data_IF_456616936126
#
_entry.id   IF_456616936126
#
_cell.length_a   1.000
_cell.length_b   1.000
_cell.length_c   1.000
_cell.angle_alpha   90.00
_cell.angle_beta   90.00
_cell.angle_gamma   90.00
#
_symmetry.space_group_name_H-M   'P 1'
#
loop_
_entity.id
_entity.type
_entity.pdbx_description
1 polymer ?
#
# COMPACT_ATOMS: atom_id res chain seq x y z
N UNK A 1 28.65 -0.44 2.29
CA UNK A 1 29.19 0.02 3.60
C UNK A 1 28.32 0.39 4.38
N UNK A 2 27.53 -0.66 5.03
CA UNK A 2 26.39 -0.71 5.65
C UNK A 2 26.83 -1.99 6.99
N UNK A 3 27.33 -1.31 8.00
CA UNK A 3 27.64 -1.55 9.34
C UNK A 3 27.32 -0.93 10.21
N UNK A 4 26.16 0.20 10.75
CA UNK A 4 25.74 0.73 11.99
C UNK A 4 25.27 -0.80 12.39
N UNK A 5 25.67 -1.50 13.50
CA UNK A 5 25.51 -2.21 14.30
C UNK A 5 23.81 -1.69 14.77
N UNK A 6 22.96 -2.59 14.45
CA UNK A 6 21.20 -2.14 14.75
C UNK A 6 21.65 -1.97 16.52
N UNK A 7 21.00 -0.90 16.77
CA UNK A 7 21.60 -0.97 18.55
C UNK A 7 20.26 -1.74 18.73
N UNK A 8 20.86 -2.41 20.45
CA UNK A 8 20.01 -3.14 21.10
C UNK A 8 18.46 -2.73 20.92
N UNK A 9 18.26 -1.04 21.85
CA UNK A 9 16.97 -0.42 21.51
C UNK A 9 16.27 -0.34 20.14
N UNK A 10 16.79 -0.40 19.26
CA UNK A 10 15.95 -0.30 17.83
C UNK A 10 15.80 -1.99 17.79
N UNK A 11 16.27 -2.74 18.15
CA UNK A 11 16.03 -4.74 17.95
C UNK A 11 14.72 -4.45 19.01
N UNK A 12 14.45 -4.02 20.08
CA UNK A 12 13.88 -4.09 21.00
C UNK A 12 12.33 -3.56 20.35
N UNK A 13 12.59 -2.23 19.86
CA UNK A 13 11.32 -1.00 19.51
C UNK A 13 10.61 -1.48 18.20
N UNK A 14 11.53 -2.54 17.25
CA UNK A 14 10.49 -3.41 16.18
C UNK A 14 10.26 -4.16 16.61
N UNK A 15 10.61 -5.62 17.56
CA UNK A 15 10.27 -6.56 18.33
C UNK A 15 8.61 -5.90 19.13
N UNK A 16 8.96 -4.63 19.98
CA UNK A 16 7.75 -4.69 20.76
C UNK A 16 6.52 -4.09 19.42
N UNK A 17 6.85 -3.54 18.44
CA UNK A 17 5.80 -2.74 17.27
C UNK A 17 5.16 -4.12 16.59
N UNK A 18 6.48 -5.11 16.27
CA UNK A 18 5.65 -6.23 15.92
C UNK A 18 4.40 -6.95 16.68
N UNK A 19 4.81 -7.26 17.66
CA UNK A 19 4.38 -7.99 18.67
C UNK A 19 2.87 -7.20 18.73
N UNK A 20 2.92 -5.62 19.47
CA UNK A 20 1.83 -5.04 19.53
C UNK A 20 0.83 -5.17 18.41
N UNK A 21 1.73 -4.74 17.20
CA UNK A 21 0.44 -5.12 16.09
C UNK A 21 -0.34 -5.86 15.65
N UNK A 22 0.52 -7.17 15.76
CA UNK A 22 -0.12 -8.82 15.72
C UNK A 22 -0.92 -8.21 16.58
N UNK A 23 -0.99 -8.43 18.10
CA UNK A 23 -1.87 -8.74 19.10
C UNK A 23 -3.44 -7.66 19.12
N UNK A 24 -2.93 -6.79 18.78
CA UNK A 24 -3.76 -5.54 18.66
C UNK A 24 -4.86 -5.64 17.65
N UNK A 25 -4.34 -6.37 16.21
CA UNK A 25 -4.85 -7.13 15.22
C UNK A 25 -5.79 -8.57 15.82
N UNK A 26 -5.09 -8.94 16.14
CA UNK A 26 -5.94 -10.71 16.79
C UNK A 26 -6.79 -10.40 17.10
N UNK A 27 -6.75 -9.27 18.56
CA UNK A 27 -7.92 -8.71 18.89
C UNK A 27 -8.96 -8.52 18.43
N UNK A 28 -9.19 -7.30 17.98
CA UNK A 28 -10.46 -6.80 16.76
C UNK A 28 -10.49 -7.92 15.89
N UNK A 29 -9.94 -8.73 15.02
CA UNK A 29 -10.25 -9.71 14.31
C UNK A 29 -11.13 -10.24 14.96
N UNK A 30 -10.86 -11.00 16.21
CA UNK A 30 -11.56 -11.58 16.72
C UNK A 30 -12.98 -11.18 17.69
N UNK A 31 -13.11 -10.19 17.85
CA UNK A 31 -14.39 -9.47 18.03
C UNK A 31 -15.79 -9.60 17.50
N UNK A 32 -15.59 -9.81 16.30
CA UNK A 32 -16.99 -10.18 15.32
C UNK A 32 -16.47 -10.38 13.97
N UNK A 33 -17.84 -10.24 13.27
CA UNK A 33 -16.82 -10.67 11.92
C UNK A 33 -17.13 -9.01 10.98
N UNK A 34 -16.25 -8.58 10.35
CA UNK A 34 -16.77 -7.14 9.27
C UNK A 34 -17.39 -7.65 8.55
N UNK A 35 -18.69 -7.11 8.58
CA UNK A 35 -19.94 -7.32 8.06
C UNK A 35 -19.98 -7.62 5.98
N UNK A 36 -19.08 -7.30 5.05
CA UNK A 36 -18.76 -7.35 3.63
C UNK A 36 -17.75 -7.97 3.23
N UNK A 37 -18.00 -8.70 2.81
CA UNK A 37 -17.10 -9.42 1.93
C UNK A 37 -16.04 -10.56 2.58
N UNK A 38 -15.77 -10.23 3.94
CA UNK A 38 -15.32 -11.11 4.49
C UNK A 38 -15.34 -12.86 4.40
N UNK A 39 -16.25 -13.51 4.06
CA UNK A 39 -16.39 -14.82 3.77
C UNK A 39 -15.83 -14.87 2.53
N UNK A 40 -16.52 -14.12 1.58
CA UNK A 40 -15.67 -14.07 0.35
C UNK A 40 -14.27 -14.56 0.31
N UNK A 41 -13.10 -13.68 0.64
CA UNK A 41 -12.26 -13.66 1.21
C UNK A 41 -11.41 -14.66 1.72
N UNK A 42 -11.90 -15.47 2.49
CA UNK A 42 -11.96 -16.72 3.53
C UNK A 42 -11.89 -17.90 2.50
N UNK A 43 -13.21 -17.67 1.66
CA UNK A 43 -13.40 -18.92 0.78
C UNK A 43 -12.61 -18.87 -0.26
N UNK A 44 -12.34 -17.53 -1.10
CA UNK A 44 -11.28 -17.72 -1.86
C UNK A 44 -9.86 -18.21 -1.42
N UNK A 45 -9.18 -17.55 -0.38
CA UNK A 45 -8.23 -18.67 0.01
C UNK A 45 -7.99 -19.95 0.02
N UNK A 46 -9.03 -20.55 0.75
CA UNK A 46 -9.61 -22.08 0.29
C UNK A 46 -9.41 -22.33 -0.67
N UNK A 47 -9.91 -21.59 -1.33
CA UNK A 47 -10.15 -22.53 -2.76
C UNK A 47 -9.26 -22.43 -3.75
N UNK A 48 -7.95 -21.98 -3.57
CA UNK A 48 -6.50 -21.55 -3.39
C UNK A 48 -6.08 -23.06 -3.42
N UNK A 49 -6.12 -22.86 -1.66
CA UNK A 49 -5.27 -24.36 -0.41
C UNK A 49 -5.69 -25.17 -1.44
N UNK A 50 -6.70 -25.76 -2.00
CA UNK A 50 -7.48 -26.88 -2.19
C UNK A 50 -6.95 -26.98 -4.38
N UNK A 51 -6.57 -25.60 -4.27
CA UNK A 51 -5.83 -26.15 -6.40
C UNK A 51 -6.70 -25.44 -7.20
N UNK A 52 -7.56 -24.42 -6.72
CA UNK A 52 -8.38 -23.96 -7.75
C UNK A 52 -7.71 -22.92 -7.48
N UNK A 53 -7.99 -22.31 -9.30
CA UNK A 53 -6.83 -21.04 -9.76
C UNK A 53 -7.62 -19.75 -9.98
N UNK A 54 -8.13 -18.86 -9.14
CA UNK A 54 -8.36 -17.26 -9.81
C UNK A 54 -8.49 -17.28 -11.26
N UNK A 55 -9.58 -16.65 -11.85
CA UNK A 55 -9.57 -16.57 -12.98
C UNK A 55 -10.11 -17.94 -13.75
N UNK A 56 -9.74 -18.83 -13.64
CA UNK A 56 -9.40 -19.90 -14.46
C UNK A 56 -10.96 -20.97 -13.94
N UNK A 57 -11.02 -21.27 -12.36
CA UNK A 57 -11.75 -21.94 -11.80
C UNK A 57 -12.98 -21.52 -11.05
N UNK A 58 -12.82 -20.06 -10.59
CA UNK A 58 -13.70 -19.31 -10.01
C UNK A 58 -13.77 -17.41 -10.88
N UNK A 59 -14.45 -17.30 -10.56
CA UNK A 59 -15.08 -15.79 -10.76
C UNK A 59 -14.01 -14.94 -9.83
N UNK A 60 -13.39 -13.81 -10.23
CA UNK A 60 -12.83 -13.11 -9.42
C UNK A 60 -12.20 -11.84 -10.09
N UNK A 61 -13.57 -10.98 -9.15
CA UNK A 61 -13.18 -8.85 -9.62
C UNK A 61 -12.00 -8.44 -8.74
N UNK A 62 -11.67 -8.95 -7.79
CA UNK A 62 -10.59 -8.59 -6.79
C UNK A 62 -9.06 -9.13 -7.36
N UNK A 63 -8.00 -8.91 -6.74
CA UNK A 63 -6.88 -9.26 -7.52
C UNK A 63 -6.68 -10.00 -6.44
N UNK A 64 -5.88 -11.60 -7.17
CA UNK A 64 -6.06 -13.11 -6.38
C UNK A 64 -4.50 -12.58 -5.37
N UNK A 65 -3.93 -11.42 -5.29
CA UNK A 65 -2.81 -10.85 -4.10
C UNK A 65 -3.29 -12.01 -2.61
N UNK A 66 -4.64 -11.14 -2.03
CA UNK A 66 -4.82 -11.90 -0.67
C UNK A 66 -5.22 -12.78 -0.62
N UNK A 67 -5.89 -13.69 -1.61
CA UNK A 67 -6.39 -14.92 -1.98
C UNK A 67 -5.05 -15.63 -1.91
N UNK A 68 -4.32 -15.57 -2.43
CA UNK A 68 -2.44 -16.27 -2.37
C UNK A 68 -2.19 -16.34 -1.37
N UNK A 69 -2.02 -15.59 -1.17
CA UNK A 69 -1.34 -15.06 0.47
C UNK A 69 -2.08 -16.12 1.74
N UNK A 70 -3.57 -15.62 1.85
CA UNK A 70 -4.20 -16.16 2.81
C UNK A 70 -4.01 -17.72 2.77
N UNK A 71 -3.78 -18.63 1.18
CA UNK A 71 -3.71 -19.88 1.24
C UNK A 71 -2.82 -20.63 1.83
N UNK A 72 -1.27 -19.68 1.86
CA UNK A 72 -0.38 -20.07 2.14
C UNK A 72 -0.42 -19.94 4.10
N UNK A 73 -0.97 -18.92 4.48
CA UNK A 73 -1.19 -19.26 5.58
C UNK A 73 -2.50 -20.71 6.23
N UNK A 74 -3.13 -20.76 5.55
CA UNK A 74 -4.44 -21.46 5.80
C UNK A 74 -3.23 -22.95 5.59
N UNK A 75 -2.61 -23.05 4.61
CA UNK A 75 -1.75 -24.43 3.96
C UNK A 75 -0.69 -24.83 5.65
N UNK A 76 -0.24 -23.70 6.33
CA UNK A 76 0.66 -23.77 7.50
C UNK A 76 -0.13 -23.91 8.73
N UNK A 77 -1.10 -23.09 8.78
CA UNK A 77 -1.89 -23.34 10.68
C UNK A 77 -3.62 -23.45 9.90
N UNK A 78 -3.83 -23.89 8.99
CA UNK A 78 -4.87 -24.58 9.06
C UNK A 78 -6.10 -23.52 8.01
N UNK A 79 -6.97 -24.41 7.88
CA UNK A 79 -8.46 -23.06 7.23
C UNK A 79 -8.96 -23.07 8.38
N UNK A 80 -9.07 -21.93 9.47
CA UNK A 80 -9.97 -21.71 10.30
C UNK A 80 -9.73 -20.13 10.15
N UNK A 81 -10.27 -19.57 11.60
CA UNK A 81 -10.80 -17.93 11.59
C UNK A 81 -9.68 -17.70 12.42
N UNK A 82 -8.70 -18.11 12.93
CA UNK A 82 -7.48 -17.78 13.71
C UNK A 82 -6.08 -17.54 12.92
N UNK A 83 -6.20 -18.83 11.73
CA UNK A 83 -5.07 -18.88 10.25
C UNK A 83 -5.70 -16.93 9.89
N UNK A 84 -6.78 -16.72 9.42
CA UNK A 84 -7.56 -16.05 8.67
C UNK A 84 -7.01 -14.69 9.44
N UNK A 85 -7.56 -14.74 10.46
CA UNK A 85 -6.63 -13.09 11.43
C UNK A 85 -5.36 -12.77 11.37
N UNK A 86 -4.70 -14.47 11.75
CA UNK A 86 -3.01 -14.03 11.64
C UNK A 86 -2.61 -13.87 10.49
N UNK A 87 -2.99 -13.94 9.28
CA UNK A 87 -2.87 -13.36 8.11
C UNK A 87 -2.68 -11.43 8.05
N UNK A 88 -4.10 -11.27 8.17
CA UNK A 88 -3.76 -9.87 8.54
C UNK A 88 -2.97 -9.11 9.50
N UNK A 89 -2.85 -9.91 10.93
CA UNK A 89 -1.94 -9.29 11.77
C UNK A 89 -0.96 -9.34 11.52
N UNK A 90 -0.26 -10.48 10.61
CA UNK A 90 0.86 -10.47 10.19
C UNK A 90 1.26 -9.45 9.46
N UNK A 91 0.22 -9.10 8.39
CA UNK A 91 0.85 -7.74 7.36
C UNK A 91 0.69 -6.70 8.76
N UNK A 92 -0.42 -6.23 8.98
CA UNK A 92 -0.20 -5.44 10.20
C UNK A 92 1.42 -5.02 10.72
N UNK A 93 1.44 -5.82 11.10
CA UNK A 93 3.09 -6.16 12.32
C UNK A 93 4.08 -5.44 10.82
N UNK A 94 4.12 -6.33 9.79
CA UNK A 94 5.46 -5.72 8.60
C UNK A 94 4.86 -4.48 8.27
N UNK A 95 4.07 -3.86 7.95
CA UNK A 95 3.75 -2.47 7.68
C UNK A 95 4.23 -1.39 8.61
N UNK A 96 3.69 -2.12 9.59
CA UNK A 96 4.32 -0.91 11.36
C UNK A 96 5.64 -0.87 10.90
N UNK A 97 6.25 -1.80 10.95
CA UNK A 97 7.68 -1.98 11.10
C UNK A 97 8.37 -1.33 9.91
N UNK A 98 7.97 -1.13 8.60
CA UNK A 98 8.33 -0.73 7.59
C UNK A 98 8.00 0.67 8.04
N UNK A 99 7.13 1.47 8.60
CA UNK A 99 6.53 2.48 9.11
C UNK A 99 8.06 3.04 9.76
N UNK A 100 8.04 2.75 10.88
CA UNK A 100 9.27 2.80 11.90
C UNK A 100 10.64 3.06 11.36
N UNK A 101 10.73 2.16 10.11
CA UNK A 101 12.45 2.06 9.57
C UNK A 101 12.14 3.58 8.35
N UNK A 102 10.84 3.95 7.84
CA UNK A 102 11.23 5.16 6.82
C UNK A 102 10.96 6.34 7.76
N UNK A 103 10.31 6.51 8.66
CA UNK A 103 10.43 7.82 10.02
C UNK A 103 12.09 8.22 10.81
N UNK A 104 12.40 6.84 10.60
CA UNK A 104 13.67 6.61 10.98
C UNK A 104 14.72 7.53 10.05
N UNK A 105 14.55 6.87 9.16
CA UNK A 105 15.43 7.49 7.78
C UNK A 105 15.01 8.87 7.60
N UNK A 106 13.75 9.62 7.99
CA UNK A 106 13.48 10.92 7.98
C UNK A 106 14.23 11.57 9.15
N UNK A 107 15.06 11.21 9.98
CA UNK A 107 15.62 11.68 10.60
C UNK A 107 14.46 12.39 12.30
N UNK A 108 13.53 11.49 12.44
CA UNK A 108 12.79 12.25 13.26
C UNK A 108 14.21 11.03 14.58
N UNK A 109 13.14 11.65 15.88
CA UNK A 109 14.18 11.31 17.46
C UNK A 109 12.99 9.58 17.36
N UNK A 110 14.35 9.05 17.42
CA UNK A 110 13.78 7.05 17.86
C UNK A 110 12.15 7.05 18.65
N UNK A 111 12.23 7.54 19.58
CA UNK A 111 11.18 7.84 20.97
C UNK A 111 9.87 8.31 19.32
N UNK A 112 9.59 9.70 18.67
CA UNK A 112 8.40 9.69 17.54
C UNK A 112 7.99 8.50 16.80
N UNK A 113 9.48 8.09 16.15
CA UNK A 113 9.30 7.25 15.31
C UNK A 113 8.75 5.35 16.17
N UNK A 114 8.74 5.28 17.16
CA UNK A 114 7.92 4.43 17.74
C UNK A 114 6.46 4.31 17.42
N UNK A 115 6.28 5.89 18.26
CA UNK A 115 5.05 6.50 18.78
C UNK A 115 4.22 6.02 17.93
N UNK A 116 4.51 7.07 16.53
CA UNK A 116 3.79 7.06 15.41
C UNK A 116 3.77 5.78 14.57
N UNK A 117 4.57 4.77 15.00
CA UNK A 117 4.88 3.82 13.99
C UNK A 117 3.30 2.79 15.21
N UNK A 118 3.57 3.08 16.52
CA UNK A 118 2.61 2.50 17.27
C UNK A 118 1.16 2.95 17.02
N UNK A 119 0.81 4.41 16.79
CA UNK A 119 -0.17 5.00 16.43
C UNK A 119 -1.12 4.23 15.06
N UNK A 120 -0.20 4.13 14.05
CA UNK A 120 -0.53 3.47 12.27
C UNK A 120 -0.53 1.94 12.90
N UNK A 121 -0.13 1.00 14.06
CA UNK A 121 -0.37 -0.25 13.90
C UNK A 121 -2.14 -0.52 14.23
N UNK A 122 -2.58 0.82 15.20
CA UNK A 122 -3.73 0.52 15.77
C UNK A 122 -4.95 1.37 14.13
N UNK A 123 -4.19 1.63 13.69
CA UNK A 123 -5.44 2.83 12.61
C UNK A 123 -5.38 1.69 11.58
N UNK A 124 -4.36 0.80 10.54
CA UNK A 124 -4.18 0.56 9.42
C UNK A 124 -4.96 -0.58 9.93
N UNK A 125 -4.83 -1.64 9.89
CA UNK A 125 -5.41 -3.00 9.72
C UNK A 125 -6.66 -3.56 11.31
N UNK A 126 -6.40 -3.49 12.56
CA UNK A 126 -7.71 -3.41 12.94
C UNK A 126 -8.71 -3.14 12.83
N UNK A 127 -8.97 -1.75 12.17
CA UNK A 127 -10.54 -1.34 12.16
C UNK A 127 -11.73 -2.73 11.12
N UNK A 128 -10.73 -3.68 10.13
CA UNK A 128 -11.31 -4.57 9.39
C UNK A 128 -10.47 -5.66 10.49
N UNK A 129 -9.47 -6.06 11.07
CA UNK A 129 -9.53 -7.00 11.68
C UNK A 129 -8.91 -8.48 11.02
N UNK A 130 -9.64 -8.63 10.29
CA UNK A 130 -10.08 -9.86 8.99
C UNK A 130 -8.93 -9.40 7.71
N UNK A 131 -8.26 -10.31 6.58
CA UNK A 131 -7.81 -9.83 5.45
C UNK A 131 -9.46 -9.27 4.40
N UNK A 132 -8.53 -8.17 3.64
CA UNK A 132 -9.46 -7.37 3.09
C UNK A 132 -8.64 -6.96 1.91
N UNK A 133 -9.26 -6.92 0.39
CA UNK A 133 -8.66 -7.06 -0.64
C UNK A 133 -8.26 -4.89 -0.64
N UNK A 134 -9.30 -4.08 -0.11
CA UNK A 134 -9.09 -2.72 0.04
C UNK A 134 -7.24 -2.67 1.07
N UNK A 135 -7.77 -2.95 2.01
CA UNK A 135 -6.62 -2.90 3.15
C UNK A 135 -5.42 -3.46 2.62
N UNK A 136 -5.30 -4.39 1.74
CA UNK A 136 -3.68 -4.86 1.00
C UNK A 136 -3.65 -4.06 0.39
N UNK A 137 -4.26 -3.41 -0.58
CA UNK A 137 -3.84 -2.12 -1.82
C UNK A 137 -3.53 -1.26 -1.45
N UNK A 138 -4.42 -0.93 -0.07
CA UNK A 138 -3.84 0.56 0.78
C UNK A 138 -2.54 0.10 0.83
N UNK A 139 -2.32 -1.05 2.01
CA UNK A 139 -0.93 -1.22 2.37
C UNK A 139 0.81 -1.13 1.77
N UNK A 140 -0.19 -2.44 0.14
CA UNK A 140 1.07 -2.15 -0.29
C UNK A 140 1.19 -0.92 -1.42
N UNK A 141 0.33 -0.38 -1.58
CA UNK A 141 0.27 1.37 -2.43
C UNK A 141 1.48 1.82 -1.23
N UNK A 142 1.23 2.10 0.22
CA UNK A 142 1.91 2.77 0.76
C UNK A 142 3.15 2.26 1.11
N UNK A 143 3.92 0.96 1.11
CA UNK A 143 5.11 0.43 0.54
C UNK A 143 5.08 0.82 -0.40
N UNK A 144 4.62 1.18 -1.94
CA UNK A 144 5.35 1.82 -2.57
C UNK A 144 5.61 3.29 -2.62
N UNK A 145 4.70 3.95 -1.59
CA UNK A 145 5.35 5.52 -1.67
C UNK A 145 5.87 5.35 -0.90
N UNK A 146 6.51 4.67 0.49
CA UNK A 146 7.85 4.00 1.32
C UNK A 146 8.67 4.46 0.49
N UNK A 147 9.17 3.29 -0.13
CA UNK A 147 10.47 2.72 -1.26
C UNK A 147 10.68 4.04 -1.89
N UNK A 148 9.41 4.59 -2.91
CA UNK A 148 9.77 6.07 -3.52
C UNK A 148 10.17 7.44 -2.94
N UNK A 149 10.40 7.02 -1.79
CA UNK A 149 10.21 8.28 -0.70
C UNK A 149 11.95 8.32 0.12
N UNK A 150 11.97 6.59 0.33
CA UNK A 150 13.52 6.77 0.80
C UNK A 150 14.30 6.65 -0.94
N UNK A 151 13.76 6.40 -1.64
CA UNK A 151 14.55 6.23 -2.89
C UNK A 151 14.94 8.06 -3.44
N UNK A 152 13.84 9.13 -3.06
CA UNK A 152 14.16 10.38 -3.09
C UNK A 152 15.06 10.48 -2.11
N UNK A 153 15.35 10.27 -1.02
CA UNK A 153 16.18 10.52 -0.28
C UNK A 153 17.74 9.97 0.04
N UNK A 154 17.64 9.05 -0.16
CA UNK A 154 18.89 8.14 -0.31
C UNK A 154 19.82 7.75 -1.88
N UNK A 155 18.84 8.33 -2.68
CA UNK A 155 18.86 7.92 -4.33
C UNK A 155 19.51 6.43 -4.42
N UNK A 156 19.13 5.65 -3.70
CA UNK A 156 19.61 4.20 -3.94
C UNK A 156 18.37 3.59 -4.65
N UNK A 157 19.06 2.61 -6.20
CA UNK A 157 18.51 1.82 -7.21
C UNK A 157 17.34 1.00 -6.50
N UNK A 158 17.83 0.39 -5.24
CA UNK A 158 16.85 -0.54 -4.69
C UNK A 158 15.86 -0.43 -4.29
N UNK A 159 15.53 0.87 -3.72
CA UNK A 159 14.28 1.26 -3.59
C UNK A 159 13.37 1.66 -4.70
N UNK A 160 14.30 2.04 -6.00
CA UNK A 160 13.58 2.42 -7.35
C UNK A 160 13.42 1.14 -7.55
N UNK A 161 13.86 -0.24 -7.47
CA UNK A 161 13.50 -1.60 -8.41
C UNK A 161 12.27 -1.69 -6.89
N UNK A 162 12.12 -1.45 -5.94
CA UNK A 162 11.33 -2.31 -5.40
C UNK A 162 9.94 -1.74 -5.63
N UNK A 163 9.72 0.17 -6.25
CA UNK A 163 8.45 0.67 -6.14
C UNK A 163 7.56 -0.24 -7.07
N UNK A 164 7.64 -0.70 -8.50
CA UNK A 164 7.09 -1.33 -9.28
C UNK A 164 6.42 -2.81 -8.78
N UNK A 165 7.18 -3.69 -7.72
CA UNK A 165 6.91 -4.51 -6.33
C UNK A 165 6.05 -4.46 -5.91
N UNK A 166 5.50 -3.25 -5.10
CA UNK A 166 4.86 -3.07 -4.26
C UNK A 166 3.69 -2.51 -4.83
N UNK A 167 3.78 -1.65 -5.91
CA UNK A 167 2.59 -1.20 -6.74
C UNK A 167 1.98 -2.27 -7.84
N UNK A 168 2.54 -3.38 -8.05
CA UNK A 168 1.96 -4.47 -8.63
C UNK A 168 1.68 -5.49 -7.89
N UNK A 169 1.48 -5.88 -6.22
CA UNK A 169 0.97 -6.62 -5.31
C UNK A 169 -0.35 -5.73 -4.51
N UNK A 170 -0.12 -4.03 -4.76
CA UNK A 170 -1.03 -3.25 -4.94
C UNK A 170 -2.39 -3.68 -5.81
N UNK A 171 -2.11 -3.54 -6.93
CA UNK A 171 -2.56 -3.89 -8.02
C UNK A 171 -3.67 -4.82 -8.01
N UNK A 172 -2.93 -5.98 -7.83
CA UNK A 172 -3.41 -7.47 -7.69
C UNK A 172 -3.93 -7.57 -6.62
N UNK A 173 -3.62 -7.02 -5.76
CA UNK A 173 -4.69 -6.88 -4.48
C UNK A 173 -6.57 -5.97 -4.86
N UNK A 174 -6.29 -5.14 -5.60
CA UNK A 174 -7.34 -4.56 -5.81
C UNK A 174 -6.95 -3.13 -6.97
N UNK A 175 -7.71 -2.77 -7.86
CA UNK A 175 -7.21 -1.45 -8.35
C UNK A 175 -7.73 -0.75 -8.43
N UNK A 176 -8.26 0.05 -7.65
CA UNK A 176 -8.34 1.06 -6.82
C UNK A 176 -8.18 0.48 -5.27
N UNK A 177 -7.41 1.48 -4.28
CA UNK A 177 -6.68 2.96 -4.98
C UNK A 177 -5.29 2.61 -5.76
N UNK A 178 -4.94 1.36 -5.99
CA UNK A 178 -3.18 1.40 -6.45
C UNK A 178 -3.14 2.21 -7.32
N UNK A 179 -4.28 2.26 -8.56
CA UNK A 179 -4.13 3.17 -9.92
C UNK A 179 -3.68 4.31 -9.55
N UNK A 180 -4.43 4.94 -8.67
CA UNK A 180 -3.66 6.59 -8.50
C UNK A 180 -3.06 6.98 -7.84
N UNK A 181 -1.91 5.44 -7.23
CA UNK A 181 -1.10 5.49 -6.23
C UNK A 181 0.54 5.21 -7.55
N UNK A 182 -0.03 4.47 -8.46
CA UNK A 182 0.14 4.63 -9.38
C UNK A 182 0.71 5.84 -10.34
N UNK A 183 -0.21 6.55 -10.79
CA UNK A 183 -0.10 7.55 -11.25
C UNK A 183 0.70 8.50 -10.66
N UNK A 184 0.50 8.70 -9.40
CA UNK A 184 0.95 9.75 -8.81
C UNK A 184 2.59 9.63 -8.43
N UNK A 185 3.09 8.18 -8.36
CA UNK A 185 4.46 7.40 -8.24
C UNK A 185 5.12 8.33 -9.62
N UNK A 186 4.93 7.80 -10.78
CA UNK A 186 5.17 8.03 -12.21
C UNK A 186 5.24 9.26 -12.32
N UNK A 187 4.16 10.29 -12.21
CA UNK A 187 4.38 12.12 -12.14
C UNK A 187 5.34 12.22 -11.32
N UNK A 188 5.38 11.92 -10.11
CA UNK A 188 6.53 12.03 -8.94
C UNK A 188 8.10 12.15 -9.38
N UNK A 189 8.14 10.53 -10.44
CA UNK A 189 9.67 10.05 -11.03
C UNK A 189 9.74 10.63 -11.92
N UNK A 190 8.91 10.86 -12.86
CA UNK A 190 9.07 12.26 -14.16
C UNK A 190 9.98 13.61 -13.59
N UNK A 191 8.35 14.63 -12.71
CA UNK A 191 9.73 15.71 -12.00
C UNK A 191 10.57 15.18 -11.27
N UNK A 192 10.92 14.56 -10.96
CA UNK A 192 12.12 14.39 -10.31
C UNK A 192 13.13 13.91 -11.40
N UNK A 193 13.48 12.81 -12.74
CA UNK A 193 13.96 12.91 -13.29
C UNK A 193 14.15 14.65 -14.35
N UNK A 194 13.39 14.98 -14.40
CA UNK A 194 13.55 16.09 -15.35
C UNK A 194 14.06 16.99 -14.52
N UNK A 195 14.60 17.08 -12.90
CA UNK A 195 14.89 18.07 -12.41
C UNK A 195 16.15 17.43 -11.83
N UNK A 196 16.16 16.52 -12.07
CA UNK A 196 17.88 15.43 -12.04
C UNK A 196 18.37 15.89 -13.29
N UNK A 197 17.78 16.26 -14.27
CA UNK A 197 18.14 15.68 -15.69
C UNK A 197 19.26 14.59 -16.21
N UNK A 198 18.61 13.86 -15.47
CA UNK A 198 19.17 11.93 -15.57
C UNK A 198 17.25 11.16 -16.12
N UNK A 199 17.80 10.07 -16.82
CA UNK A 199 16.58 9.10 -17.11
C UNK A 199 16.97 7.76 -16.20
N UNK A 200 18.03 8.04 -15.63
CA UNK A 200 18.66 6.90 -14.66
C UNK A 200 17.68 5.63 -14.22
N UNK A 201 16.61 6.72 -13.22
CA UNK A 201 15.77 5.58 -12.30
C UNK A 201 15.04 5.30 -12.86
N UNK A 202 13.87 6.19 -14.46
CA UNK A 202 13.17 5.84 -14.76
C UNK A 202 13.48 4.43 -15.53
N UNK A 203 14.79 4.57 -15.63
CA UNK A 203 15.24 3.21 -16.67
C UNK A 203 14.91 2.22 -15.24
N UNK A 204 15.28 1.87 -14.39
CA UNK A 204 15.66 1.04 -13.27
C UNK A 204 13.59 0.71 -13.06
N UNK A 205 13.43 1.74 -12.69
CA UNK A 205 11.63 1.56 -12.41
C UNK A 205 11.29 0.77 -13.64
N UNK A 206 11.45 1.07 -14.97
CA UNK A 206 11.51 0.28 -16.11
C UNK A 206 11.52 -0.71 -16.14
N UNK A 207 13.07 -1.18 -15.57
CA UNK A 207 13.69 -2.67 -15.53
C UNK A 207 12.63 -3.66 -14.86
N UNK A 208 12.77 -3.04 -13.66
CA UNK A 208 12.03 -3.85 -12.56
C UNK A 208 9.89 -3.88 -13.38
N UNK A 209 10.00 -3.18 -13.54
CA UNK A 209 8.36 -3.76 -13.96
C UNK A 209 8.41 -4.09 -15.00
N UNK A 210 9.10 -4.87 -16.07
CA UNK A 210 9.17 -5.26 -17.09
C UNK A 210 9.25 -6.93 -16.53
N UNK A 211 10.46 -6.90 -15.32
CA UNK A 211 10.59 -8.38 -14.82
C UNK A 211 9.13 -8.55 -13.92
N UNK A 212 8.35 -8.01 -13.38
CA UNK A 212 7.38 -8.22 -12.63
C UNK A 212 6.37 -8.33 -13.54
N UNK A 213 5.68 -7.53 -14.50
CA UNK A 213 4.73 -8.01 -15.33
C UNK A 213 5.72 -9.47 -16.38
N UNK A 214 6.58 -9.26 -16.77
CA UNK A 214 6.94 -11.02 -16.80
C UNK A 214 6.54 -11.87 -16.38
N UNK A 215 7.02 -12.08 -14.40
CA UNK A 215 6.58 -12.92 -13.99
C UNK A 215 5.25 -13.58 -13.79
N UNK A 216 4.34 -11.94 -13.24
CA UNK A 216 3.28 -12.46 -13.52
C UNK A 216 2.90 -13.59 -15.37
N UNK A 217 2.99 -12.83 -16.15
CA UNK A 217 2.84 -13.18 -17.92
C UNK A 217 3.32 -14.71 -17.64
N UNK A 218 4.58 -14.92 -17.12
CA UNK A 218 4.68 -16.43 -16.70
C UNK A 218 4.07 -17.47 -15.58
N UNK A 219 3.54 -16.84 -14.60
CA UNK A 219 2.45 -17.40 -13.71
C UNK A 219 1.30 -17.53 -13.68
N UNK A 220 0.96 -16.64 -14.88
CA UNK A 220 -0.33 -16.87 -14.83
C UNK A 220 -0.74 -18.07 -16.75
N UNK A 221 0.58 -18.03 -16.98
CA UNK A 221 0.34 -19.29 -17.92
C UNK A 221 0.75 -20.89 -17.52
N UNK A 222 1.71 -20.93 -16.74
CA UNK A 222 1.85 -22.12 -15.81
C UNK A 222 0.26 -22.43 -15.10
N UNK A 223 -0.16 -21.34 -14.65
CA UNK A 223 -1.50 -21.46 -14.22
C UNK A 223 -2.63 -22.05 -14.90
N UNK A 224 -2.26 -21.98 -16.00
CA UNK A 224 -3.33 -22.01 -17.38
C UNK A 224 -4.81 -21.16 -17.55
N UNK A 225 -4.33 -19.81 -16.94
CA UNK A 225 -5.15 -18.63 -17.07
C UNK A 225 -5.14 -18.32 -18.23
N UNK A 226 -6.38 -18.27 -19.15
CA UNK A 226 -6.27 -17.35 -20.25
C UNK A 226 -6.42 -15.56 -20.14
N UNK A 227 -5.81 -15.32 -21.15
CA UNK A 227 -5.45 -13.60 -20.75
C UNK A 227 -6.65 -12.80 -21.20
N UNK A 228 -7.75 -13.56 -21.98
CA UNK A 228 -9.38 -13.18 -21.89
C UNK A 228 -9.71 -13.49 -20.40
N UNK A 229 -9.74 -14.13 -19.75
CA UNK A 229 -10.75 -14.36 -18.46
C UNK A 229 -10.15 -13.51 -17.41
N UNK A 230 -8.93 -13.16 -17.51
CA UNK A 230 -8.26 -11.79 -16.80
C UNK A 230 -8.53 -10.97 -17.19
N UNK A 231 -8.51 -10.58 -18.35
CA UNK A 231 -9.45 -9.23 -18.99
C UNK A 231 -10.57 -8.98 -18.36
N UNK A 232 -11.65 -10.26 -18.66
CA UNK A 232 -12.70 -9.83 -18.86
C UNK A 232 -13.15 -9.70 -16.85
N UNK A 233 -12.73 -10.77 -16.71
CA UNK A 233 -13.06 -10.59 -14.97
C UNK A 233 -12.29 -9.39 -14.37
N UNK A 234 -11.18 -8.95 -14.15
CA UNK A 234 -10.21 -8.24 -13.39
C UNK A 234 -10.60 -6.66 -13.94
N UNK A 235 -10.85 -6.63 -15.41
CA UNK A 235 -10.42 -4.81 -16.06
C UNK A 235 -11.43 -4.39 -16.31
N UNK A 236 -12.45 -5.26 -17.08
CA UNK A 236 -13.36 -5.07 -17.95
C UNK A 236 -14.87 -4.93 -17.06
N UNK A 237 -14.93 -6.25 -16.07
CA UNK A 237 -16.35 -5.96 -15.35
C UNK A 237 -16.39 -4.96 -14.72
N UNK A 238 -15.57 -4.71 -13.68
CA UNK A 238 -15.23 -3.50 -13.20
C UNK A 238 -15.58 -2.34 -13.13
N UNK A 239 -15.22 -2.04 -14.43
CA UNK A 239 -15.30 -1.07 -15.37
C UNK A 239 -17.06 -0.79 -15.54
N UNK A 240 -17.61 -1.46 -15.55
CA UNK A 240 -19.23 -1.50 -15.69
C UNK A 240 -19.56 -1.18 -14.56
N UNK A 241 -19.24 -1.78 -13.36
CA UNK A 241 -19.65 -1.20 -12.18
C UNK A 241 -19.08 -0.10 -11.86
N UNK A 242 -18.23 0.74 -12.08
CA UNK A 242 -17.55 1.79 -12.07
C UNK A 242 -18.48 2.51 -12.93
N UNK A 243 -18.76 2.63 -14.15
CA UNK A 243 -19.66 3.73 -15.00
C UNK A 243 -20.81 3.94 -13.92
N UNK A 244 -21.35 2.86 -13.27
CA UNK A 244 -22.49 3.77 -12.98
C UNK A 244 -23.03 4.24 -11.07
N UNK A 245 -21.43 4.15 -10.67
CA UNK A 245 -20.78 5.01 -9.29
C UNK A 245 -20.88 6.35 -9.89
N UNK A 246 -20.18 6.31 -11.17
CA UNK A 246 -19.63 7.81 -11.72
C UNK A 246 -20.74 8.61 -12.31
N UNK A 247 -21.83 8.09 -12.49
CA UNK A 247 -23.35 8.67 -13.21
C UNK A 247 -23.92 9.19 -11.78
N UNK A 248 -23.89 8.79 -10.52
CA UNK A 248 -24.42 8.76 -9.22
C UNK A 248 -23.79 9.70 -8.58
N UNK A 249 -22.36 10.45 -8.89
CA UNK A 249 -21.53 11.13 -8.27
C UNK A 249 -22.18 12.23 -7.95
N UNK A 250 -22.68 12.74 -6.79
CA UNK A 250 -23.23 14.26 -6.39
C UNK A 250 -22.11 14.84 -5.54
N UNK A 251 -21.68 15.86 -6.28
CA UNK A 251 -20.81 16.56 -5.40
C UNK A 251 -21.40 17.54 -4.53
N UNK A 252 -21.88 16.84 -3.37
CA UNK A 252 -22.31 18.04 -2.04
C UNK A 252 -21.34 18.22 -1.34
N UNK A 253 -21.23 19.37 -0.43
CA UNK A 253 -20.40 20.21 0.50
C UNK A 253 -19.92 18.83 1.88
N UNK A 254 -20.93 18.16 1.79
CA UNK A 254 -20.88 16.54 2.84
C UNK A 254 -20.11 15.65 1.97
N UNK A 255 -20.13 15.33 0.77
CA UNK A 255 -19.27 14.16 0.51
C UNK A 255 -17.75 14.54 0.01
N UNK A 256 -17.77 16.10 -0.02
CA UNK A 256 -16.59 16.83 -0.76
C UNK A 256 -15.33 17.03 0.56
N UNK A 257 -16.43 17.91 1.26
CA UNK A 257 -15.63 18.37 2.34
C UNK A 257 -15.76 18.11 3.50
N UNK A 258 -17.18 17.95 4.00
CA UNK A 258 -16.85 17.09 5.56
C UNK A 258 -16.42 16.01 5.56
N UNK A 259 -16.57 15.40 4.26
CA UNK A 259 -15.86 13.59 4.55
C UNK A 259 -14.43 13.84 4.58
N UNK A 260 -14.01 14.28 4.24
CA UNK A 260 -12.54 14.48 3.50
C UNK A 260 -11.55 15.88 4.90
N UNK A 261 -12.18 16.03 5.66
CA UNK A 261 -12.17 16.81 6.59
C UNK A 261 -11.15 17.00 7.30
N UNK A 262 -11.01 15.80 8.02
CA UNK A 262 -8.94 15.14 8.55
C UNK A 262 -8.44 15.64 7.35
N UNK A 263 -7.99 15.25 6.67
CA UNK A 263 -7.40 15.00 5.09
C UNK A 263 -7.14 16.60 4.83
N UNK A 264 -8.20 17.40 4.99
CA UNK A 264 -7.80 19.02 4.61
C UNK A 264 -7.22 19.97 5.83
N UNK A 265 -7.44 19.58 7.31
CA UNK A 265 -7.35 20.04 8.90
C UNK A 265 -5.64 19.59 8.29
N UNK A 266 -5.13 18.92 7.73
CA UNK A 266 -3.87 18.34 7.95
C UNK A 266 -2.94 19.18 7.26
N UNK A 267 -3.41 19.66 5.89
CA UNK A 267 -2.92 20.60 5.26
C UNK A 267 -2.29 22.07 5.90
N UNK A 268 -3.33 22.31 7.12
CA UNK A 268 -2.68 23.53 7.79
C UNK A 268 -1.55 23.91 8.22
N UNK A 269 -1.26 23.02 9.08
CA UNK A 269 0.33 23.12 9.33
C UNK A 269 1.28 22.62 8.77
N UNK A 270 1.16 21.79 7.23
CA UNK A 270 1.76 21.84 6.65
C UNK A 270 2.14 22.81 5.43
N UNK A 271 1.11 23.63 5.33
CA UNK A 271 1.17 25.04 4.76
C UNK A 271 1.65 26.10 5.86
N UNK A 272 1.40 26.36 6.83
CA UNK A 272 2.34 26.95 8.10
C UNK A 272 3.87 27.11 7.81
N UNK A 273 4.10 25.32 7.64
CA UNK A 273 5.37 25.10 8.14
C UNK A 273 5.95 25.67 6.60
N UNK A 274 5.64 25.73 5.51
CA UNK A 274 6.32 25.72 4.41
C UNK A 274 6.32 27.44 4.36
N UNK A 275 4.72 28.13 4.72
CA UNK A 275 5.20 29.71 5.13
C UNK A 275 6.19 29.84 5.66
N UNK A 276 6.56 30.21 6.73
CA UNK A 276 7.41 30.30 7.85
C UNK A 276 9.01 29.99 7.04
N UNK A 277 8.84 28.41 6.84
CA UNK A 277 10.15 28.43 5.10
C UNK A 277 10.62 29.09 4.46
N UNK A 278 9.33 30.03 3.94
CA UNK A 278 9.82 30.99 2.48
C UNK A 278 10.14 32.27 3.61
N UNK A 279 9.25 32.46 4.45
CA UNK A 279 9.92 34.22 5.29
C UNK A 279 11.24 34.19 5.87
N UNK A 280 12.00 32.70 6.34
CA UNK A 280 13.14 32.66 7.20
C UNK A 280 14.21 32.34 5.84
N UNK A 281 13.63 32.19 4.48
CA UNK A 281 15.10 31.71 3.43
C UNK A 281 14.83 33.05 2.22
N UNK A 282 14.06 34.15 2.79
CA UNK A 282 13.69 35.14 1.59
C UNK A 282 13.62 34.43 0.52
N UNK A 283 13.59 33.32 0.24
CA UNK A 283 13.06 32.44 -1.41
C UNK A 283 11.70 32.73 -1.49
N UNK A 284 11.45 33.05 -2.71
CA UNK A 284 10.06 33.23 -3.08
C UNK A 284 9.62 31.58 -3.25
N UNK A 285 8.83 31.24 -3.09
CA UNK A 285 7.56 29.89 -3.63
C UNK A 285 8.34 29.53 -5.31
N UNK A 286 9.04 28.99 -5.49
CA UNK A 286 8.52 28.29 -6.93
C UNK A 286 7.35 27.44 -6.81
N UNK A 287 6.41 27.97 -7.79
CA UNK A 287 4.88 27.28 -7.43
C UNK A 287 4.86 25.72 -7.53
N UNK A 288 6.25 25.15 -7.53
CA UNK A 288 6.48 23.73 -7.82
C UNK A 288 6.28 23.09 -6.49
N UNK A 289 6.99 23.54 -5.77
CA UNK A 289 7.44 23.16 -4.69
C UNK A 289 6.29 23.32 -3.44
N UNK A 290 5.38 24.01 -3.34
CA UNK A 290 3.80 23.65 -3.18
C UNK A 290 2.61 22.86 -4.05
N UNK A 291 3.15 22.67 -5.39
CA UNK A 291 2.14 22.22 -5.96
C UNK A 291 2.32 20.39 -5.85
N UNK A 292 3.32 20.36 -5.84
CA UNK A 292 3.73 18.71 -5.90
C UNK A 292 3.07 18.12 -4.98
N UNK A 293 3.42 18.12 -3.48
CA UNK A 293 2.71 17.59 -2.17
C UNK A 293 1.31 17.79 -2.40
N UNK A 294 0.50 18.67 -2.68
CA UNK A 294 -0.39 19.15 -3.10
C UNK A 294 -0.97 18.53 -3.79
N UNK A 295 -0.58 17.57 -5.25
CA UNK A 295 -1.41 17.46 -5.80
C UNK A 295 -1.22 15.32 -5.24
N UNK A 296 -0.03 15.26 -4.57
CA UNK A 296 0.07 14.03 -4.12
C UNK A 296 -0.70 13.42 -2.86
N UNK A 297 -1.20 14.63 -2.83
CA UNK A 297 -2.15 14.57 -1.53
C UNK A 297 -3.84 14.23 -2.21
N UNK A 298 -4.04 15.24 -2.82
CA UNK A 298 -5.63 15.32 -3.63
C UNK A 298 -5.81 13.83 -4.63
N UNK A 299 -4.69 13.53 -5.13
CA UNK A 299 -5.04 12.15 -5.84
C UNK A 299 -4.90 10.96 -4.93
#
# INVERSE_FOLDING_TARGET
MIEKSISKKNIFFIFSLFVFSFIINQYYGNKGVFPLDTFLHFDNGYRVLIGEIPFRDYWSVSGPTVDYIQSIFFYFLGANWNAYVFHSSFINGLTTIFTFFVLKNFNLKINYCFLYSLLFSILAYPPSGTPFVDHHSALFSLLGVYSFLLFLKKKNKLYCLLIPFFLGLAFFSKQVPATYIIFSILLGLAIYSYKEKTFEYINYFLISLLIFIFLVLIFGKLQGIKFSDFLNQYILYPQTIGTERFTNLNFTFNGVIAHFKFIYLLFVPLIYVQYKKNIESKKYLKGTEFVIPLILILL
#
